data_IF_258858434200
#
_entry.id   IF_258858434200
#
_cell.length_a   1.000
_cell.length_b   1.000
_cell.length_c   1.000
_cell.angle_alpha   90.00
_cell.angle_beta   90.00
_cell.angle_gamma   90.00
#
_symmetry.space_group_name_H-M   'P 1'
#
loop_
_entity.id
_entity.type
_entity.pdbx_description
1 polymer ?
#
# COMPACT_ATOMS: atom_id res chain seq x y z
N UNK A 1 -1.83 3.94 -28.14
CA UNK A 1 -2.61 3.15 -26.98
C UNK A 1 -1.58 2.10 -26.23
N UNK A 2 -0.11 2.51 -25.69
CA UNK A 2 0.32 1.40 -25.19
C UNK A 2 0.01 0.82 -24.09
N UNK A 3 0.58 -0.62 -24.25
CA UNK A 3 0.23 -1.72 -23.38
C UNK A 3 0.54 -1.88 -22.06
N UNK A 4 0.95 -1.27 -21.25
CA UNK A 4 1.50 -1.21 -20.36
C UNK A 4 0.54 -1.88 -18.45
N UNK A 5 -0.01 -0.95 -18.96
CA UNK A 5 -1.18 -1.75 -17.31
C UNK A 5 -1.40 -3.47 -17.48
N UNK A 6 -1.15 -4.23 -18.74
CA UNK A 6 -1.61 -5.50 -18.78
C UNK A 6 -0.62 -6.39 -18.81
N UNK A 7 0.70 -6.04 -18.34
CA UNK A 7 2.00 -6.58 -18.03
C UNK A 7 1.95 -6.66 -16.53
N UNK A 8 1.34 -5.71 -15.64
CA UNK A 8 1.31 -6.05 -14.14
C UNK A 8 0.13 -7.12 -13.88
N UNK A 9 -0.54 -7.27 -14.32
CA UNK A 9 -2.02 -8.29 -14.30
C UNK A 9 -1.43 -9.49 -14.87
N UNK A 10 -0.47 -9.57 -16.00
CA UNK A 10 -0.03 -10.55 -16.79
C UNK A 10 1.16 -11.00 -15.76
N UNK A 11 1.39 -10.83 -14.92
CA UNK A 11 2.38 -11.24 -14.03
C UNK A 11 1.85 -12.04 -12.71
N UNK A 12 0.71 -11.56 -12.03
CA UNK A 12 -0.49 -11.89 -11.30
C UNK A 12 -1.40 -13.27 -12.28
N UNK A 13 -1.21 -13.96 -13.10
CA UNK A 13 -1.97 -14.84 -13.36
C UNK A 13 -1.71 -16.49 -12.93
N UNK A 14 -2.57 -17.31 -13.33
CA UNK A 14 -2.39 -18.44 -13.00
C UNK A 14 -1.06 -19.06 -13.35
N UNK A 15 -0.88 -18.69 -14.71
CA UNK A 15 0.58 -19.11 -15.49
C UNK A 15 1.65 -18.71 -15.06
N UNK A 16 1.54 -17.37 -14.13
CA UNK A 16 3.06 -16.80 -13.57
C UNK A 16 3.09 -16.81 -12.41
N UNK A 17 2.13 -17.66 -11.09
CA UNK A 17 2.13 -17.79 -10.02
C UNK A 17 3.70 -17.43 -9.35
N UNK A 18 4.48 -18.31 -9.75
CA UNK A 18 5.56 -18.15 -9.42
C UNK A 18 6.96 -16.96 -9.02
N UNK A 19 6.55 -16.52 -11.24
CA UNK A 19 7.04 -15.01 -10.95
C UNK A 19 6.67 -14.01 -9.85
N UNK A 20 5.32 -14.18 -9.62
CA UNK A 20 4.68 -13.24 -8.58
C UNK A 20 5.45 -13.29 -7.46
N UNK A 21 5.49 -14.04 -6.90
CA UNK A 21 6.16 -15.07 -5.39
C UNK A 21 7.65 -14.67 -5.27
N UNK A 22 8.22 -14.35 -6.48
CA UNK A 22 9.73 -13.87 -6.14
C UNK A 22 9.46 -12.71 -6.85
N UNK A 23 8.76 -11.91 -7.29
CA UNK A 23 8.83 -10.78 -7.14
C UNK A 23 8.59 -10.46 -5.97
N UNK A 24 7.40 -10.69 -5.31
CA UNK A 24 7.01 -10.25 -3.63
C UNK A 24 8.19 -10.64 -3.06
N UNK A 25 8.50 -11.52 -3.20
CA UNK A 25 9.63 -11.74 -1.76
C UNK A 25 10.92 -11.13 -1.92
N UNK A 26 11.34 -10.30 -3.41
CA UNK A 26 12.11 -9.64 -3.47
C UNK A 26 12.03 -7.82 -2.93
N UNK A 27 10.57 -7.49 -3.14
CA UNK A 27 9.96 -6.52 -2.38
C UNK A 27 9.75 -6.13 -1.14
N UNK A 28 9.51 -7.54 -0.40
CA UNK A 28 9.54 -7.51 0.95
C UNK A 28 11.04 -7.49 1.79
N UNK A 29 12.46 -7.98 0.72
CA UNK A 29 13.22 -7.97 1.23
C UNK A 29 14.14 -6.74 1.01
N UNK A 30 13.37 -5.97 -0.01
CA UNK A 30 14.22 -4.11 -0.63
C UNK A 30 13.29 -3.43 0.73
N UNK A 31 12.03 -3.42 0.73
CA UNK A 31 11.07 -2.71 1.68
C UNK A 31 9.89 -3.78 2.67
N UNK A 32 10.38 -4.18 4.03
CA UNK A 32 10.07 -4.95 4.84
C UNK A 32 8.76 -4.30 4.95
N UNK A 33 8.05 -3.23 4.80
CA UNK A 33 6.78 -2.57 5.08
C UNK A 33 5.97 -3.68 4.18
N UNK A 34 6.27 -3.36 2.61
CA UNK A 34 5.73 -4.56 2.01
C UNK A 34 5.46 -5.97 2.46
N UNK A 35 5.67 -6.40 3.24
CA UNK A 35 4.98 -7.84 4.23
C UNK A 35 3.58 -7.85 4.46
N UNK A 36 2.99 -6.47 4.50
CA UNK A 36 1.40 -6.53 4.46
C UNK A 36 0.87 -6.77 3.09
N UNK A 37 1.66 -6.87 1.88
CA UNK A 37 1.09 -7.71 0.33
C UNK A 37 0.98 -9.01 0.59
N UNK A 38 1.13 -9.40 1.56
CA UNK A 38 1.52 -10.53 1.69
C UNK A 38 -0.15 -12.11 1.61
N UNK A 39 -0.53 -11.24 2.63
CA UNK A 39 -1.83 -12.31 2.62
C UNK A 39 -2.74 -12.37 1.35
N UNK A 40 -3.16 -10.60 1.34
CA UNK A 40 -4.05 -10.41 -0.39
C UNK A 40 -3.31 -11.02 -1.77
N UNK A 41 -1.90 -11.04 -2.08
CA UNK A 41 -1.33 -11.77 -3.36
C UNK A 41 -1.72 -13.11 -3.20
N UNK A 42 -1.55 -13.83 -1.81
CA UNK A 42 -1.48 -15.03 -1.68
C UNK A 42 -3.16 -15.37 -2.02
N UNK A 43 -4.10 -14.45 -1.56
CA UNK A 43 -5.22 -15.13 -1.95
C UNK A 43 -5.64 -14.62 -2.90
N UNK A 44 -5.11 -13.20 -4.16
CA UNK A 44 -5.38 -13.38 -5.35
C UNK A 44 -4.77 -14.18 -6.00
N UNK A 45 -4.03 -15.38 -6.11
CA UNK A 45 -2.96 -16.46 -6.47
C UNK A 45 -3.80 -17.72 -6.81
N UNK A 46 -4.68 -17.60 -5.22
CA UNK A 46 -5.52 -18.46 -5.27
C UNK A 46 -7.30 -19.08 -5.89
N UNK A 47 -7.01 -17.45 -6.13
CA UNK A 47 -8.58 -17.07 -7.06
C UNK A 47 -8.10 -16.91 -8.53
N UNK A 48 -8.80 -15.43 -8.42
CA UNK A 48 -8.66 -15.04 -10.46
C UNK A 48 -7.95 -12.97 -10.30
N UNK A 49 -7.39 -12.78 -11.89
CA UNK A 49 -6.94 -11.75 -11.83
C UNK A 49 -7.81 -10.86 -12.41
N UNK A 50 -9.39 -11.03 -12.01
CA UNK A 50 -9.96 -10.18 -12.71
C UNK A 50 -10.88 -9.40 -11.30
N UNK A 51 -11.46 -7.95 -11.64
CA UNK A 51 -11.95 -7.74 -10.90
C UNK A 51 -13.59 -8.33 -11.00
N UNK A 52 -14.50 -8.57 -9.26
CA UNK A 52 -15.55 -9.28 -9.19
C UNK A 52 -16.97 -7.94 -7.98
N UNK A 53 -15.80 -6.79 -8.29
CA UNK A 53 -16.50 -5.91 -7.06
C UNK A 53 -17.68 -5.21 -7.56
N UNK A 54 -18.01 -5.46 -8.63
CA UNK A 54 -19.59 -5.09 -9.12
C UNK A 54 -20.50 -6.08 -9.02
N UNK A 55 -20.17 -7.69 -9.26
CA UNK A 55 -20.53 -8.53 -9.28
C UNK A 55 -20.12 -9.54 -8.16
N UNK A 56 -20.26 -9.62 -7.08
CA UNK A 56 -19.47 -10.28 -5.96
C UNK A 56 -19.69 -11.96 -6.81
N UNK A 57 -18.27 -12.87 -6.39
CA UNK A 57 -18.54 -14.22 -6.44
C UNK A 57 -18.28 -15.19 -5.68
N UNK A 58 -18.51 -15.79 -4.90
CA UNK A 58 -18.07 -17.15 -3.45
C UNK A 58 -16.67 -17.58 -4.18
N UNK A 59 -16.14 -17.34 -2.92
CA UNK A 59 -14.68 -17.82 -3.19
C UNK A 59 -14.89 -19.83 -3.34
N UNK A 60 -14.76 -19.74 -4.63
CA UNK A 60 -15.08 -21.38 -5.04
C UNK A 60 -13.65 -21.94 -4.64
N UNK A 61 -12.77 -21.11 -4.20
CA UNK A 61 -11.29 -22.35 -4.20
C UNK A 61 -11.03 -22.87 -2.96
N UNK A 62 -11.02 -23.59 -2.34
CA UNK A 62 -10.08 -24.04 -1.35
C UNK A 62 -8.58 -23.25 -0.63
N UNK A 63 -9.24 -22.48 0.61
CA UNK A 63 -7.92 -21.80 1.34
C UNK A 63 -6.08 -22.61 1.28
N UNK A 64 -6.57 -23.96 1.54
CA UNK A 64 -5.80 -25.09 1.26
C UNK A 64 -4.56 -25.02 0.21
N UNK A 65 -4.88 -24.53 -0.82
CA UNK A 65 -4.48 -23.94 -2.00
C UNK A 65 -3.38 -23.18 -1.97
N UNK A 66 -3.52 -22.31 -1.08
CA UNK A 66 -2.50 -21.33 -0.60
C UNK A 66 -1.14 -21.93 0.63
N UNK A 67 -1.30 -22.87 0.76
CA UNK A 67 0.11 -23.58 1.26
C UNK A 67 0.91 -23.81 0.95
N UNK A 68 1.23 -24.51 -0.46
CA UNK A 68 2.04 -24.60 -1.24
C UNK A 68 2.97 -23.61 -2.06
N UNK A 69 1.61 -22.61 -2.07
CA UNK A 69 2.13 -20.76 -2.69
C UNK A 69 3.08 -20.10 -0.95
N UNK A 70 2.79 -20.59 -0.58
CA UNK A 70 3.17 -20.18 0.90
C UNK A 70 4.42 -20.37 1.26
N UNK A 71 4.70 -21.99 0.82
CA UNK A 71 6.04 -22.52 1.11
C UNK A 71 7.14 -22.14 -0.06
N UNK A 72 6.52 -22.16 -1.44
CA UNK A 72 7.57 -21.16 -2.19
C UNK A 72 7.92 -19.99 -2.13
N UNK A 73 7.17 -18.97 -1.62
CA UNK A 73 7.24 -18.06 -0.97
C UNK A 73 8.47 -17.79 0.09
N UNK A 74 8.33 -18.54 0.92
CA UNK A 74 9.53 -18.67 2.30
C UNK A 74 10.59 -18.84 1.31
N UNK A 75 10.60 -20.02 0.75
CA UNK A 75 11.60 -20.24 -0.08
C UNK A 75 12.97 -19.47 -0.90
N UNK A 76 12.08 -19.00 -1.39
CA UNK A 76 12.59 -17.55 -2.40
C UNK A 76 12.69 -16.46 -1.35
N UNK A 77 12.22 -16.23 0.05
CA UNK A 77 13.00 -15.48 1.14
C UNK A 77 13.99 -16.26 2.02
N UNK A 78 13.94 -17.23 1.86
CA UNK A 78 14.40 -18.04 2.55
C UNK A 78 16.32 -18.02 1.75
N UNK A 79 16.59 -18.22 0.17
CA UNK A 79 16.98 -17.88 -0.58
C UNK A 79 17.89 -16.40 -0.20
N UNK A 80 16.89 -15.31 -0.63
CA UNK A 80 17.40 -14.27 -0.70
C UNK A 80 18.04 -13.98 0.59
N UNK A 81 17.85 -14.71 2.35
CA UNK A 81 18.20 -13.71 3.12
C UNK A 81 19.37 -14.69 3.32
N UNK A 82 19.88 -15.72 2.62
CA UNK A 82 20.71 -16.69 2.36
C UNK A 82 22.03 -15.54 2.12
N UNK A 83 21.68 -15.20 0.90
CA UNK A 83 22.43 -14.32 -0.46
C UNK A 83 22.87 -13.21 0.53
N UNK A 84 21.47 -12.04 1.15
CA UNK A 84 22.39 -11.22 1.89
C UNK A 84 23.27 -11.48 3.03
N UNK A 85 23.29 -12.33 3.58
CA UNK A 85 23.81 -12.85 5.06
C UNK A 85 25.23 -13.53 4.02
N UNK A 86 25.55 -13.71 2.69
CA UNK A 86 26.75 -14.44 2.39
C UNK A 86 27.65 -13.04 1.97
N UNK A 87 26.46 -12.09 1.40
CA UNK A 87 27.49 -11.22 0.84
C UNK A 87 27.57 -10.06 1.66
N UNK A 88 26.75 -10.01 3.16
CA UNK A 88 27.08 -9.21 4.73
C UNK A 88 28.14 -9.55 4.95
N UNK A 89 28.73 -10.78 5.15
CA UNK A 89 29.38 -12.22 5.43
C UNK A 89 28.88 -11.86 6.94
N UNK A 90 27.66 -11.95 7.21
CA UNK A 90 27.05 -11.88 8.65
C UNK A 90 25.56 -11.40 8.53
N UNK A 91 24.91 -11.65 9.81
CA UNK A 91 23.54 -11.67 10.07
C UNK A 91 23.52 -9.76 9.80
N UNK A 92 24.50 -8.92 10.15
CA UNK A 92 24.56 -7.83 10.53
C UNK A 92 23.35 -7.08 9.97
N UNK A 93 23.48 -7.51 8.57
CA UNK A 93 22.17 -6.59 7.81
C UNK A 93 21.03 -6.05 7.64
N UNK A 94 20.22 -7.40 8.46
CA UNK A 94 19.29 -7.49 9.27
C UNK A 94 18.78 -6.09 10.26
N UNK A 95 19.57 -5.71 11.03
CA UNK A 95 19.30 -4.61 11.83
C UNK A 95 19.16 -3.91 11.14
N UNK A 96 20.15 -3.60 10.19
CA UNK A 96 20.78 -2.54 9.23
C UNK A 96 19.32 -1.99 8.44
N UNK A 97 18.83 -3.20 7.86
CA UNK A 97 17.40 -2.77 6.63
C UNK A 97 16.39 -3.42 6.80
N UNK A 98 16.05 -4.03 7.37
CA UNK A 98 14.75 -4.89 8.45
C UNK A 98 14.11 -3.73 9.17
N UNK A 99 15.53 -4.00 10.59
CA UNK A 99 15.51 -3.08 11.81
C UNK A 99 15.41 -1.69 11.56
N UNK A 100 16.15 -1.61 10.55
CA UNK A 100 15.98 -0.04 10.55
C UNK A 100 15.21 0.17 9.95
N UNK A 101 14.06 -0.11 9.37
CA UNK A 101 12.39 0.29 9.11
C UNK A 101 11.19 0.40 10.30
N UNK A 102 11.80 -0.59 11.33
CA UNK A 102 11.19 -0.87 12.43
C UNK A 102 11.26 0.45 13.86
N UNK A 103 12.63 0.35 13.71
CA UNK A 103 13.80 1.73 14.69
C UNK A 103 13.90 3.21 14.01
N UNK A 104 13.34 2.93 12.69
CA UNK A 104 13.07 4.83 11.97
C UNK A 104 14.48 5.63 12.58
N UNK A 105 15.64 5.11 12.01
CA UNK A 105 17.11 6.02 12.61
C UNK A 105 17.42 6.86 12.18
N UNK A 106 16.81 6.71 10.82
CA UNK A 106 17.28 7.63 9.83
C UNK A 106 15.69 8.82 9.61
N UNK A 107 15.70 9.89 9.98
CA UNK A 107 14.58 10.44 10.13
C UNK A 107 14.70 11.82 8.86
N UNK A 108 15.54 11.17 8.21
CA UNK A 108 15.86 12.34 6.44
C UNK A 108 14.34 12.73 6.30
N UNK A 109 14.18 14.26 6.16
CA UNK A 109 13.02 14.55 4.82
C UNK A 109 12.36 13.58 4.30
N UNK A 110 11.44 12.94 4.16
CA UNK A 110 10.70 12.39 2.91
C UNK A 110 9.48 12.56 2.31
N UNK A 111 8.57 11.92 1.97
CA UNK A 111 7.06 12.51 1.38
C UNK A 111 6.01 11.95 2.66
N UNK A 112 6.63 10.75 3.36
CA UNK A 112 5.63 10.28 4.43
C UNK A 112 5.59 11.19 5.59
N UNK A 113 4.86 10.63 6.62
CA UNK A 113 4.18 11.01 7.71
C UNK A 113 5.40 11.61 8.80
N UNK A 114 6.15 10.07 8.82
CA UNK A 114 6.53 9.95 9.97
C UNK A 114 7.92 10.48 10.48
N UNK A 115 8.41 10.81 9.72
CA UNK A 115 10.04 11.34 9.95
C UNK A 115 9.70 12.70 10.76
N UNK A 116 8.90 13.54 10.36
CA UNK A 116 8.65 14.67 11.17
C UNK A 116 8.05 15.04 12.61
N UNK A 117 7.68 13.61 12.91
CA UNK A 117 6.81 13.51 13.86
C UNK A 117 7.84 12.86 14.90
N UNK A 118 8.52 11.94 14.21
CA UNK A 118 9.54 11.68 15.33
C UNK A 118 11.10 12.62 15.92
N UNK A 119 11.04 13.31 14.47
CA UNK A 119 11.80 14.52 15.00
C UNK A 119 11.55 15.27 15.79
N UNK A 120 10.19 15.89 16.17
CA UNK A 120 9.99 16.42 17.51
C UNK A 120 9.17 15.59 18.60
N UNK A 121 9.51 14.29 18.52
CA UNK A 121 9.12 13.37 19.70
C UNK A 121 9.83 13.33 20.70
N UNK A 122 9.94 13.20 22.02
CA UNK A 122 10.26 13.36 22.99
C UNK A 122 11.17 11.82 23.17
N UNK A 123 12.78 11.41 23.42
CA UNK A 123 13.04 10.17 23.27
C UNK A 123 12.27 9.11 24.22
N UNK A 124 11.88 9.80 25.34
CA UNK A 124 11.30 8.68 26.42
C UNK A 124 9.77 7.96 25.21
N UNK A 125 9.28 8.33 24.63
CA UNK A 125 8.02 8.09 24.33
C UNK A 125 8.04 7.53 23.00
N UNK A 126 9.11 7.63 22.34
CA UNK A 126 9.72 6.79 20.77
C UNK A 126 9.30 5.39 20.75
N UNK A 127 9.31 4.58 21.60
CA UNK A 127 9.99 2.83 21.35
C UNK A 127 8.30 2.94 21.66
N UNK A 128 7.24 3.46 22.48
CA UNK A 128 6.11 3.67 22.30
C UNK A 128 5.61 3.54 20.99
N UNK A 129 5.71 4.73 20.19
CA UNK A 129 5.10 4.86 18.95
C UNK A 129 5.50 4.28 18.17
N UNK A 130 7.18 3.88 18.10
CA UNK A 130 7.29 2.67 17.13
C UNK A 130 6.75 1.52 16.61
N UNK A 131 6.02 1.53 18.26
CA UNK A 131 5.26 -0.03 17.87
C UNK A 131 3.93 0.00 17.59
N UNK A 132 3.25 1.32 17.81
CA UNK A 132 2.20 1.98 17.49
C UNK A 132 1.74 1.87 15.84
N UNK A 133 2.75 2.62 15.32
CA UNK A 133 2.81 2.77 14.11
C UNK A 133 3.37 1.26 12.98
N UNK A 134 4.25 0.64 13.77
CA UNK A 134 4.21 -0.96 13.14
C UNK A 134 2.80 -1.39 12.94
N UNK A 135 2.19 -1.53 14.66
CA UNK A 135 0.93 -2.33 14.51
C UNK A 135 -0.06 -1.37 13.65
N UNK A 136 -0.14 -0.21 13.53
CA UNK A 136 -0.86 0.22 12.42
C UNK A 136 -1.00 -0.13 10.95
N UNK A 137 0.54 -0.17 10.59
CA UNK A 137 0.03 -0.90 9.16
C UNK A 137 -0.09 -2.74 9.18
N UNK A 138 0.40 -3.25 10.05
CA UNK A 138 -0.77 -4.29 10.10
C UNK A 138 -2.22 -4.32 10.31
N UNK A 139 -3.05 -4.04 11.47
CA UNK A 139 -4.28 -4.12 11.34
C UNK A 139 -5.07 -4.01 10.53
N UNK A 140 -4.40 -3.21 9.55
CA UNK A 140 -5.51 -3.32 8.12
C UNK A 140 -5.47 -4.65 7.07
N UNK A 141 -4.39 -5.47 7.21
CA UNK A 141 -4.70 -6.74 6.71
C UNK A 141 -5.98 -7.80 6.57
N UNK A 142 -5.91 -7.97 7.66
CA UNK A 142 -7.30 -9.14 7.54
C UNK A 142 -8.73 -8.63 7.51
N UNK A 143 -8.90 -7.66 8.14
CA UNK A 143 -10.22 -6.82 7.98
C UNK A 143 -10.34 -6.64 6.31
N UNK A 144 -8.72 -5.81 5.62
CA UNK A 144 -9.05 -5.50 4.43
C UNK A 144 -9.52 -7.15 3.75
N UNK A 145 -9.05 -7.91 3.66
CA UNK A 145 -8.72 -9.14 2.98
C UNK A 145 -10.26 -10.00 3.01
N UNK A 146 -10.88 -9.88 4.55
CA UNK A 146 -12.28 -10.38 4.43
C UNK A 146 -13.51 -9.35 4.31
N UNK A 147 -12.78 -8.13 4.31
CA UNK A 147 -14.69 -7.37 3.87
C UNK A 147 -14.38 -7.54 1.89
N UNK A 148 -13.12 -7.98 1.33
CA UNK A 148 -12.79 -7.56 0.05
C UNK A 148 -12.91 -9.55 -0.40
N UNK A 149 -12.78 -10.25 0.01
CA UNK A 149 -12.68 -11.28 0.08
C UNK A 149 -13.09 -12.29 -0.76
N UNK A 150 -14.40 -11.68 -1.77
CA UNK A 150 -14.98 -12.06 -2.99
C UNK A 150 -14.15 -11.47 -4.47
N UNK A 151 -13.20 -10.22 -4.23
CA UNK A 151 -12.07 -9.31 -5.06
C UNK A 151 -11.52 -9.10 -4.28
N UNK A 152 -10.36 -10.33 -4.55
CA UNK A 152 -8.62 -10.08 -3.85
C UNK A 152 -7.96 -9.19 -4.34
N UNK A 153 -8.53 -8.91 -5.87
CA UNK A 153 -7.33 -7.95 -6.90
C UNK A 153 -7.90 -6.49 -6.27
N UNK A 154 -9.47 -6.25 -5.65
CA UNK A 154 -9.18 -4.92 -5.03
C UNK A 154 -8.71 -5.36 -3.77
N UNK A 155 -9.16 -6.11 -3.12
CA UNK A 155 -8.07 -6.25 -1.46
C UNK A 155 -6.07 -5.27 -1.84
N UNK A 156 -5.83 -6.34 -2.88
CA UNK A 156 -4.40 -5.45 -2.77
C UNK A 156 -4.88 -4.17 -3.31
N UNK A 157 -5.52 -3.70 -4.38
CA UNK A 157 -5.28 -2.38 -4.60
C UNK A 157 -5.58 -1.41 -3.55
N UNK A 158 -6.75 -1.62 -2.18
CA UNK A 158 -6.72 -1.02 -1.05
C UNK A 158 -5.30 -1.19 -0.21
N UNK A 159 -4.95 -1.72 0.04
CA UNK A 159 -3.78 -2.17 0.85
C UNK A 159 -2.42 -1.68 0.27
N UNK A 160 -2.13 -1.71 -1.01
CA UNK A 160 -1.53 -0.94 -2.16
C UNK A 160 -1.66 0.69 -1.41
N UNK A 161 -3.15 1.48 -2.03
CA UNK A 161 -3.42 2.66 -0.90
C UNK A 161 -3.13 2.74 0.61
N UNK A 162 -2.93 2.00 1.42
CA UNK A 162 -2.91 2.08 2.57
C UNK A 162 -1.11 1.75 2.98
N UNK A 163 -0.72 1.29 2.16
CA UNK A 163 0.76 1.21 2.55
C UNK A 163 1.41 2.68 1.60
N UNK A 164 0.83 3.14 0.52
CA UNK A 164 1.21 4.33 0.25
C UNK A 164 1.00 5.50 1.48
N UNK A 165 -0.12 5.36 2.02
CA UNK A 165 -0.04 6.49 2.72
C UNK A 165 0.45 6.34 4.35
N UNK A 166 1.09 5.50 4.31
CA UNK A 166 1.27 5.11 6.12
C UNK A 166 2.43 4.05 6.14
N UNK A 167 3.45 3.82 5.16
CA UNK A 167 4.52 3.44 5.11
C UNK A 167 5.55 4.80 5.98
N UNK A 168 6.84 3.68 7.03
CA UNK A 168 7.68 4.34 7.54
C UNK A 168 8.10 5.56 6.82
N UNK A 169 9.17 5.10 5.69
CA UNK A 169 10.03 5.41 4.43
C UNK A 169 9.02 5.64 3.07
N UNK A 170 8.13 6.12 3.12
CA UNK A 170 7.17 6.36 1.94
C UNK A 170 7.93 7.42 0.76
N UNK A 171 7.95 6.59 -0.33
CA UNK A 171 8.40 7.35 -1.69
C UNK A 171 7.60 7.89 -2.38
N UNK A 172 7.83 8.77 -3.42
CA UNK A 172 6.46 9.24 -4.45
C UNK A 172 6.20 8.18 -5.14
N UNK A 173 6.74 6.89 -5.32
CA UNK A 173 6.83 5.88 -6.01
C UNK A 173 5.37 4.99 -5.63
N UNK A 174 5.19 4.84 -4.02
CA UNK A 174 4.35 4.18 -2.98
C UNK A 174 2.48 4.64 -3.52
N UNK A 175 2.45 6.00 -3.00
CA UNK A 175 1.37 6.13 -3.81
C UNK A 175 1.00 6.60 -5.47
N UNK A 176 1.57 6.73 -6.17
CA UNK A 176 1.95 6.86 -7.49
C UNK A 176 1.38 5.04 -8.22
N UNK A 177 1.97 3.72 -7.68
CA UNK A 177 1.63 2.42 -8.08
C UNK A 177 0.00 2.82 -7.52
N UNK A 178 -0.58 2.96 -6.16
CA UNK A 178 -1.78 2.68 -6.01
C UNK A 178 -2.45 4.00 -7.40
N UNK A 179 -2.08 5.48 -7.40
CA UNK A 179 -2.93 5.53 -8.24
C UNK A 179 -3.01 5.22 -9.84
N UNK A 180 -1.96 4.58 -9.94
CA UNK A 180 -2.00 3.72 -11.32
C UNK A 180 -2.85 3.03 -11.12
N UNK A 181 -2.82 2.04 -10.41
CA UNK A 181 -3.50 0.41 -10.62
C UNK A 181 -5.12 0.77 -10.35
N UNK A 182 -5.19 2.06 -10.26
CA UNK A 182 -6.53 2.51 -10.09
C UNK A 182 -7.53 2.83 -11.08
N UNK A 183 -6.68 3.27 -12.36
CA UNK A 183 -7.26 2.49 -13.76
C UNK A 183 -7.46 1.31 -14.20
N UNK A 184 -7.21 0.35 -13.58
CA UNK A 184 -7.77 -1.31 -13.47
C UNK A 184 -9.41 -1.66 -13.69
N UNK A 185 -9.99 -0.10 -12.10
CA UNK A 185 -10.90 -0.62 -11.82
C UNK A 185 -12.04 0.68 -12.17
N UNK A 186 -12.54 0.93 -13.46
CA UNK A 186 -13.39 1.92 -14.27
C UNK A 186 -14.76 1.89 -13.37
N UNK A 187 -15.10 0.71 -13.14
CA UNK A 187 -16.97 0.39 -12.22
C UNK A 187 -16.77 1.14 -11.38
N UNK A 188 -15.88 1.54 -10.74
CA UNK A 188 -15.86 2.37 -9.01
C UNK A 188 -15.86 3.95 -9.97
N UNK A 189 -15.80 4.78 -10.43
CA UNK A 189 -15.51 6.08 -11.15
C UNK A 189 -16.65 7.07 -11.01
N UNK A 190 -17.88 6.32 -11.05
CA UNK A 190 -19.25 7.07 -11.05
C UNK A 190 -19.73 6.78 -9.81
N UNK A 191 -19.36 6.06 -8.81
CA UNK A 191 -19.65 5.84 -7.15
C UNK A 191 -18.64 6.95 -6.49
N UNK A 192 -17.70 7.23 -6.89
CA UNK A 192 -16.82 8.13 -5.92
C UNK A 192 -17.58 9.35 -5.39
N UNK A 193 -17.21 9.89 -4.16
CA UNK A 193 -17.74 10.54 -3.49
C UNK A 193 -17.37 11.99 -3.92
N UNK A 194 -15.95 12.01 -3.33
CA UNK A 194 -15.54 13.45 -3.57
C UNK A 194 -14.12 13.09 -4.86
N UNK A 195 -13.94 13.25 -5.49
CA UNK A 195 -13.32 13.02 -6.47
C UNK A 195 -12.56 14.43 -6.80
N UNK A 196 -13.22 15.08 -7.15
CA UNK A 196 -12.96 16.67 -7.51
C UNK A 196 -11.73 17.13 -5.93
N UNK A 197 -12.13 16.95 -5.06
CA UNK A 197 -11.17 17.27 -3.92
C UNK A 197 -10.20 16.62 -3.94
N UNK A 198 -9.99 15.38 -3.94
CA UNK A 198 -9.01 14.02 -3.92
C UNK A 198 -8.17 15.10 -4.80
N UNK A 199 -8.14 15.00 -6.34
CA UNK A 199 -7.26 15.45 -7.53
C UNK A 199 -6.75 17.18 -6.80
N UNK A 200 -7.75 18.03 -6.40
CA UNK A 200 -7.34 19.47 -6.18
C UNK A 200 -6.20 19.27 -4.94
N UNK A 201 -6.40 17.98 -3.72
CA UNK A 201 -5.26 17.85 -2.99
C UNK A 201 -3.88 17.60 -3.81
N UNK A 202 -3.82 16.32 -4.53
CA UNK A 202 -2.87 16.15 -5.12
C UNK A 202 -2.32 16.81 -5.72
N UNK A 203 -3.01 17.52 -6.63
CA UNK A 203 -2.16 18.89 -7.33
C UNK A 203 -1.82 19.98 -6.79
N UNK A 204 -2.38 20.25 -5.20
CA UNK A 204 -1.72 21.13 -4.61
C UNK A 204 -0.22 20.71 -4.02
N UNK A 205 -0.28 19.50 -3.55
CA UNK A 205 0.75 18.47 -2.78
C UNK A 205 2.23 18.37 -4.38
N UNK A 206 1.74 18.14 -5.33
CA UNK A 206 2.73 18.04 -6.35
C UNK A 206 3.04 19.58 -6.75
N UNK A 207 2.62 20.48 -6.39
CA UNK A 207 3.01 21.67 -6.71
C UNK A 207 4.04 22.40 -5.59
N UNK A 208 3.39 22.04 -4.54
CA UNK A 208 4.09 22.93 -3.26
C UNK A 208 5.19 22.22 -2.82
N UNK A 209 5.22 20.36 -2.61
CA UNK A 209 6.02 19.85 -2.16
C UNK A 209 7.68 20.19 -2.64
N UNK A 210 7.29 20.44 -4.09
CA UNK A 210 9.47 20.02 -4.11
C UNK A 210 9.80 21.75 -4.47
N UNK A 211 8.65 22.51 -4.33
CA UNK A 211 9.17 24.01 -4.03
C UNK A 211 9.64 24.60 -2.79
N UNK A 212 8.60 24.02 -1.59
CA UNK A 212 9.24 23.94 -0.26
C UNK A 212 10.10 23.00 -0.17
N UNK A 213 10.61 21.97 -0.58
CA UNK A 213 11.51 20.97 -0.46
C UNK A 213 13.02 21.62 -0.97
N UNK A 214 12.96 22.38 -2.03
CA UNK A 214 14.04 23.31 -3.02
C UNK A 214 14.48 24.83 -2.05
N UNK A 215 13.56 25.32 -1.41
CA UNK A 215 13.30 26.38 -1.03
C UNK A 215 14.40 26.24 0.56
N UNK A 216 13.98 24.86 1.20
CA UNK A 216 14.53 24.94 2.51
C UNK A 216 16.01 23.84 2.42
N UNK A 217 15.69 22.23 1.88
CA UNK A 217 17.44 21.92 1.60
C UNK A 217 18.11 22.43 1.02
N UNK A 218 17.70 23.21 -0.14
CA UNK A 218 18.73 23.62 -1.59
C UNK A 218 19.13 25.31 -1.07
N UNK A 219 17.99 25.88 -1.13
CA UNK A 219 18.55 27.84 -0.89
C UNK A 219 18.71 27.53 0.81
N UNK A 220 18.16 26.95 1.56
CA UNK A 220 18.25 27.29 3.21
C UNK A 220 17.59 28.55 3.47
N UNK A 221 16.35 28.87 3.13
CA UNK A 221 15.33 30.09 2.70
C UNK A 221 14.43 29.79 3.07
N UNK A 222 13.86 28.35 3.43
CA UNK A 222 12.83 27.74 3.74
C UNK A 222 12.29 27.13 5.00
N UNK A 223 11.57 26.96 6.22
CA UNK A 223 11.32 26.47 6.84
C UNK A 223 11.17 25.07 7.00
N UNK A 224 11.49 23.65 7.35
CA UNK A 224 11.16 22.41 7.77
C UNK A 224 9.47 21.97 7.71
N UNK A 225 9.07 23.25 8.86
CA UNK A 225 7.53 22.97 8.50
C UNK A 225 6.48 23.43 7.39
N UNK A 226 7.14 24.16 7.13
CA UNK A 226 6.42 24.15 5.08
C UNK A 226 6.55 23.08 4.40
N UNK A 227 7.82 22.46 3.99
CA UNK A 227 7.73 21.33 3.36
C UNK A 227 6.66 19.91 4.71
N UNK A 228 6.76 19.75 5.58
CA UNK A 228 6.21 18.90 6.02
C UNK A 228 4.59 19.44 5.98
N UNK A 229 3.90 20.76 6.20
CA UNK A 229 3.03 20.85 5.80
C UNK A 229 1.89 20.20 4.24
N UNK A 230 3.61 20.38 3.49
CA UNK A 230 2.86 20.16 2.20
C UNK A 230 2.96 18.60 2.19
N UNK A 231 3.50 17.78 2.78
CA UNK A 231 3.56 16.12 2.86
C UNK A 231 2.04 15.92 3.78
N UNK A 232 2.02 16.56 4.77
CA UNK A 232 0.93 15.91 5.42
C UNK A 232 -0.64 16.13 4.48
N UNK A 233 -0.62 17.96 3.65
CA UNK A 233 -1.21 17.36 2.31
C UNK A 233 -1.47 16.42 1.22
N UNK A 234 -0.41 15.93 1.14
CA UNK A 234 -0.09 14.58 0.23
C UNK A 234 -0.65 13.52 0.78
N UNK A 235 -0.16 13.52 2.24
CA UNK A 235 -1.12 12.09 3.34
C UNK A 235 -2.28 12.55 3.31
N UNK A 236 -2.74 13.25 3.77
CA UNK A 236 -4.73 13.83 3.23
C UNK A 236 -5.04 13.41 2.06
N UNK A 237 -4.51 13.69 0.58
CA UNK A 237 -4.66 13.40 -0.36
C UNK A 237 -4.85 11.82 -0.61
N UNK A 238 -3.67 11.14 -0.46
CA UNK A 238 -3.71 9.77 -0.67
C UNK A 238 -4.67 9.19 0.45
N UNK A 239 -5.11 9.98 1.67
CA UNK A 239 -6.06 9.22 2.78
C UNK A 239 -7.15 9.43 1.77
N UNK A 240 -7.76 10.48 1.59
CA UNK A 240 -8.83 11.00 0.91
C UNK A 240 -9.30 9.98 -0.12
N UNK A 241 -8.63 9.95 -1.42
CA UNK A 241 -7.87 9.02 -2.86
C UNK A 241 -8.55 7.36 -2.03
N UNK A 242 -8.12 6.95 -1.27
CA UNK A 242 -8.10 5.31 -0.46
C UNK A 242 -9.68 5.64 -0.04
N UNK A 243 -10.43 6.61 0.42
CA UNK A 243 -11.51 6.04 0.96
C UNK A 243 -12.59 6.52 -0.04
N UNK A 244 -12.51 7.60 -1.20
CA UNK A 244 -12.65 7.42 -1.91
C UNK A 244 -13.04 6.51 -3.05
N UNK A 245 -11.93 5.57 -2.93
CA UNK A 245 -11.91 3.75 -3.57
C UNK A 245 -12.98 3.29 -2.27
N UNK A 246 -12.41 3.27 -1.70
CA UNK A 246 -13.39 1.99 -0.27
C UNK A 246 -14.87 2.30 -0.46
N UNK A 247 -15.28 3.45 -0.49
CA UNK A 247 -16.79 3.71 -0.35
C UNK A 247 -17.72 3.16 -1.72
N UNK A 248 -17.25 3.36 -2.84
CA UNK A 248 -17.72 2.66 -4.25
C UNK A 248 -17.81 1.14 -3.96
N UNK A 249 -16.31 0.45 -3.86
CA UNK A 249 -16.29 -0.86 -3.64
C UNK A 249 -17.24 -1.38 -2.62
N UNK A 250 -17.27 -0.94 -1.50
CA UNK A 250 -18.48 -1.14 -0.68
C UNK A 250 -19.99 -1.06 -1.01
N UNK A 251 -20.37 -0.26 -2.16
CA UNK A 251 -21.56 0.01 -2.48
C UNK A 251 -21.98 -0.39 -4.04
N UNK A 252 -21.32 -0.95 -5.06
CA UNK A 252 -21.10 -0.96 -6.16
C UNK A 252 -21.88 -2.43 -5.78
N UNK A 253 -21.81 -3.53 -4.96
CA UNK A 253 -22.72 -4.65 -5.10
C UNK A 253 -24.12 -4.36 -5.16
N UNK A 254 -24.70 -3.45 -4.12
CA UNK A 254 -25.72 -3.19 -4.00
C UNK A 254 -26.71 -2.58 -4.92
N UNK A 255 -25.95 -1.81 -6.27
CA UNK A 255 -26.91 -1.36 -7.25
C UNK A 255 -27.22 -0.13 -6.73
N UNK A 256 -28.11 0.67 -8.09
CA UNK A 256 -28.67 1.84 -7.57
C UNK A 256 -29.41 1.67 -6.31
N UNK A 257 -29.70 3.35 -5.68
CA UNK A 257 -30.76 3.14 -5.23
C UNK A 257 -32.64 3.00 -5.71
N UNK A 258 -33.25 1.90 -5.00
CA UNK A 258 -34.68 1.88 -6.26
C UNK A 258 -35.78 2.38 -4.82
N UNK A 259 -36.48 3.47 -5.49
CA UNK A 259 -37.05 4.02 -4.76
C UNK A 259 -38.02 2.95 -4.00
N UNK A 260 -38.35 3.37 -2.85
CA UNK A 260 -39.46 2.63 -2.10
C UNK A 260 -38.46 1.41 -1.40
N UNK A 261 -37.31 0.87 -1.44
CA UNK A 261 -37.09 -0.34 -0.94
C UNK A 261 -35.42 0.66 -0.39
N UNK A 262 -34.89 0.18 0.91
CA UNK A 262 -33.70 0.93 1.57
C UNK A 262 -32.95 -0.71 1.90
N UNK A 263 -31.71 -0.99 1.13
CA UNK A 263 -30.61 -2.11 1.84
C UNK A 263 -30.09 -1.61 2.92
N UNK A 264 -30.62 -2.10 3.90
CA UNK A 264 -30.09 -2.28 5.30
C UNK A 264 -28.76 -2.86 5.23
N UNK A 265 -27.47 -2.68 5.32
CA UNK A 265 -26.46 -3.55 5.54
C UNK A 265 -26.43 -4.32 7.04
N UNK A 266 -26.79 -5.89 7.67
CA UNK A 266 -26.76 -6.12 8.56
C UNK A 266 -25.08 -6.49 9.00
#
# INVERSE_FOLDING_TARGET
MSPYPITLINGVSPGKASASLFLLSSVIHLSFSSGVMLLPILLLLITDPHSHIASPKPLSTPLKKAYPLLGEFLFYMGILTLISTFVAGSWSWIPQTWGATLTLPDLAPNTGLWWYFFTEMFDHFRPFFLMVFTVHLFIYVVPVCLKFQHDALYAVFIMLGILGTFKPYTTLSDPGLFLTVFAIFPEIYPYMRYPIVTVLLHLHASLLMPLFHHLWLSQGTGNANFFYASTLVFACANGAALVDCIWPGLRIAIGPHVEGYSIVQE
#
